data_IF_903190018655
#
_entry.id   IF_903190018655
#
_cell.length_a   1.000
_cell.length_b   1.000
_cell.length_c   1.000
_cell.angle_alpha   90.00
_cell.angle_beta   90.00
_cell.angle_gamma   90.00
#
_symmetry.space_group_name_H-M   'P 1'
#
loop_
_entity.id
_entity.type
_entity.pdbx_description
1 polymer ?
#
# COMPACT_ATOMS: atom_id res chain seq x y z
N UNK A 1 16.54 -7.46 5.85
CA UNK A 1 16.38 -7.15 4.34
C UNK A 1 16.14 -5.87 4.30
N UNK A 2 17.00 -5.00 4.14
CA UNK A 2 16.59 -3.16 3.75
C UNK A 2 16.49 -3.31 2.27
N UNK A 3 14.64 -2.54 2.41
CA UNK A 3 13.87 -1.64 0.87
C UNK A 3 14.96 -0.58 0.83
N UNK A 4 14.29 0.06 -0.17
CA UNK A 4 14.28 1.66 -0.76
C UNK A 4 12.86 1.97 -1.07
N UNK A 5 12.04 2.75 -0.99
CA UNK A 5 11.08 3.13 -1.62
C UNK A 5 11.79 4.77 -2.78
N UNK A 6 11.03 4.54 -3.86
CA UNK A 6 11.61 5.85 -4.55
C UNK A 6 10.33 5.96 -5.40
N UNK A 7 10.47 6.94 -6.54
CA UNK A 7 9.43 7.72 -7.17
C UNK A 7 9.43 6.44 -8.50
N UNK A 8 8.29 6.36 -8.84
CA UNK A 8 7.71 5.76 -10.45
C UNK A 8 8.95 5.52 -11.18
N UNK A 9 8.98 4.85 -12.03
CA UNK A 9 9.68 5.26 -13.70
C UNK A 9 9.06 4.02 -14.63
N UNK A 10 8.73 4.61 -15.62
CA UNK A 10 7.86 3.51 -16.68
C UNK A 10 8.21 2.69 -17.00
N UNK A 11 9.67 2.78 -16.96
CA UNK A 11 10.30 1.16 -17.36
C UNK A 11 10.21 0.19 -16.04
N UNK A 12 9.60 0.43 -14.36
CA UNK A 12 8.90 -0.65 -13.94
C UNK A 12 8.13 -1.01 -14.06
N UNK A 13 6.94 -1.09 -15.37
CA UNK A 13 5.88 -1.40 -15.26
C UNK A 13 6.00 -3.20 -15.74
N UNK A 14 7.26 -3.82 -16.43
CA UNK A 14 7.47 -4.80 -16.48
C UNK A 14 7.77 -5.84 -15.15
N UNK A 15 8.40 -5.22 -14.21
CA UNK A 15 8.33 -5.75 -12.63
C UNK A 15 6.90 -5.59 -12.09
N UNK A 16 5.96 -4.83 -12.27
CA UNK A 16 4.76 -4.50 -11.58
C UNK A 16 4.05 -5.46 -12.14
N UNK A 17 3.83 -5.40 -13.73
CA UNK A 17 2.78 -6.55 -14.51
C UNK A 17 3.40 -8.18 -13.90
N UNK A 18 4.82 -8.37 -13.72
CA UNK A 18 4.60 -9.85 -13.32
C UNK A 18 4.31 -10.29 -11.83
N UNK A 19 4.50 -9.05 -11.15
CA UNK A 19 4.20 -9.44 -9.64
C UNK A 19 3.08 -8.81 -9.39
N UNK A 20 1.95 -8.17 -9.90
CA UNK A 20 0.11 -8.36 -10.09
C UNK A 20 -0.40 -9.24 -10.50
N UNK A 21 0.35 -10.31 -11.90
CA UNK A 21 0.00 -11.23 -12.32
C UNK A 21 0.03 -12.45 -11.46
N UNK A 22 -0.72 -12.33 -10.08
CA UNK A 22 -0.88 -13.67 -8.81
C UNK A 22 -1.82 -13.53 -8.12
N UNK A 23 -2.61 -14.20 -8.26
CA UNK A 23 -3.92 -14.37 -7.92
C UNK A 23 -3.71 -13.98 -6.16
N UNK A 24 -2.85 -14.72 -5.35
CA UNK A 24 -2.52 -14.34 -4.00
C UNK A 24 -2.46 -13.30 -3.57
N UNK A 25 -1.56 -12.17 -4.55
CA UNK A 25 -1.79 -11.14 -4.29
C UNK A 25 -3.35 -10.18 -4.66
N UNK A 26 -3.70 -10.49 -5.58
CA UNK A 26 -4.57 -9.97 -5.93
C UNK A 26 -5.91 -10.07 -5.14
N UNK A 27 -5.57 -11.22 -4.15
CA UNK A 27 -6.94 -11.40 -3.37
C UNK A 27 -6.90 -10.68 -1.67
N UNK A 28 -5.81 -10.14 -1.71
CA UNK A 28 -5.21 -9.42 -0.99
C UNK A 28 -5.84 -7.73 -0.70
N UNK A 29 -6.17 -7.45 -2.40
CA UNK A 29 -6.48 -6.21 -2.82
C UNK A 29 -8.12 -6.07 -3.34
N UNK A 30 -8.43 -5.09 -3.23
CA UNK A 30 -9.39 -4.61 -3.90
C UNK A 30 -9.85 -4.70 -5.21
N UNK A 31 -10.86 -5.04 -5.62
CA UNK A 31 -11.87 -5.49 -7.00
C UNK A 31 -10.84 -4.24 -8.22
N UNK A 32 -10.59 -4.34 -9.42
CA UNK A 32 -10.69 -3.85 -10.58
C UNK A 32 -8.95 -3.74 -10.73
N UNK A 33 -8.06 -4.40 -10.33
CA UNK A 33 -7.23 -5.04 -11.41
C UNK A 33 -6.94 -5.59 -12.03
N UNK A 34 -6.99 -5.81 -13.45
CA UNK A 34 -7.02 -6.71 -14.69
C UNK A 34 -6.24 -8.19 -14.23
N UNK A 35 -6.84 -9.41 -14.49
CA UNK A 35 -5.64 -10.38 -14.49
C UNK A 35 -6.13 -11.63 -15.79
N UNK A 36 -4.94 -12.01 -16.55
CA UNK A 36 -3.35 -11.29 -15.98
C UNK A 36 -3.31 -9.48 -16.10
N UNK A 37 -2.34 -9.03 -15.79
CA UNK A 37 -1.88 -8.01 -15.39
C UNK A 37 -0.44 -7.40 -16.23
N UNK A 38 -1.28 -7.51 -17.34
CA UNK A 38 -0.13 -6.64 -18.76
C UNK A 38 0.76 -5.07 -18.12
N UNK A 39 2.18 -5.21 -18.62
CA UNK A 39 2.93 -4.32 -19.05
C UNK A 39 2.11 -2.49 -19.19
N UNK A 40 1.20 -2.87 -19.94
CA UNK A 40 0.31 -1.79 -20.43
C UNK A 40 -1.03 -1.28 -19.38
N UNK A 41 -0.89 -2.32 -18.34
CA UNK A 41 -1.79 -1.78 -17.15
C UNK A 41 -0.99 -0.84 -16.07
N UNK A 42 0.28 -1.82 -16.14
CA UNK A 42 1.40 -1.11 -15.27
C UNK A 42 1.78 0.42 -16.06
N UNK A 43 1.78 0.93 -17.37
CA UNK A 43 2.34 2.15 -17.94
C UNK A 43 1.14 2.50 -16.99
N UNK A 44 0.09 2.17 -17.50
CA UNK A 44 -1.39 2.64 -17.16
C UNK A 44 -1.53 3.69 -15.33
N UNK A 45 -0.90 2.51 -14.67
CA UNK A 45 -0.92 2.61 -13.49
C UNK A 45 0.33 3.96 -13.20
N UNK A 46 1.12 3.56 -13.64
CA UNK A 46 2.59 4.33 -13.22
C UNK A 46 2.40 5.53 -13.90
N UNK A 47 1.79 5.98 -14.94
CA UNK A 47 1.47 7.26 -15.81
C UNK A 47 0.04 8.38 -14.63
N UNK A 48 -0.53 7.18 -14.57
CA UNK A 48 -1.57 8.21 -13.55
C UNK A 48 -0.93 8.48 -12.04
N UNK A 49 -0.13 7.72 -11.25
CA UNK A 49 0.47 8.11 -10.30
C UNK A 49 1.50 9.58 -10.69
N UNK A 50 2.48 9.45 -11.59
CA UNK A 50 3.44 10.50 -11.92
C UNK A 50 2.57 11.81 -12.25
N UNK A 51 1.03 11.33 -12.99
CA UNK A 51 0.67 12.94 -12.87
C UNK A 51 -0.56 13.45 -11.83
N UNK A 52 -0.11 12.61 -10.61
CA UNK A 52 -1.26 12.83 -9.62
C UNK A 52 -0.16 14.36 -8.94
N UNK A 53 -1.69 15.22 -7.89
CA UNK A 53 -1.10 15.76 -7.08
C UNK A 53 0.23 15.32 -6.10
N UNK A 54 1.05 15.90 -6.08
CA UNK A 54 2.21 15.57 -5.54
C UNK A 54 1.61 15.64 -3.44
N UNK A 55 0.80 16.85 -3.34
CA UNK A 55 0.30 17.28 -2.43
C UNK A 55 -1.11 16.03 -1.12
N UNK A 56 -1.40 14.98 -2.24
CA UNK A 56 -2.78 14.34 -2.11
C UNK A 56 -2.44 12.67 -2.30
N UNK A 57 -1.36 12.42 -3.12
CA UNK A 57 -0.66 11.24 -3.17
C UNK A 57 0.55 11.07 -3.45
N UNK A 58 0.95 9.66 -2.33
CA UNK A 58 2.52 9.93 -1.73
C UNK A 58 2.35 8.23 -2.43
N UNK A 59 2.85 8.28 -4.00
CA UNK A 59 2.82 6.95 -4.41
C UNK A 59 4.46 6.80 -4.88
N UNK A 60 5.13 5.50 -4.05
CA UNK A 60 6.42 4.77 -4.57
C UNK A 60 6.33 3.46 -4.63
N UNK A 61 7.30 2.98 -5.60
CA UNK A 61 7.85 2.04 -5.76
C UNK A 61 8.64 0.92 -4.58
N UNK A 62 8.62 -0.24 -3.98
CA UNK A 62 9.52 -0.48 -3.01
C UNK A 62 9.92 -1.13 -4.03
N UNK A 63 11.43 -1.00 -3.63
CA UNK A 63 12.42 -2.04 -4.58
C UNK A 63 13.64 -2.24 -3.87
N UNK A 64 14.27 -3.52 -4.15
CA UNK A 64 15.51 -4.06 -3.85
C UNK A 64 16.54 -4.45 -4.72
N UNK A 65 18.13 -3.98 -4.52
CA UNK A 65 18.89 -3.47 -5.76
C UNK A 65 18.52 -2.95 -6.80
N UNK A 66 17.58 -1.57 -6.61
CA UNK A 66 16.93 -0.67 -8.05
C UNK A 66 15.66 -1.96 -8.01
N UNK A 67 15.86 -2.92 -8.54
CA UNK A 67 14.46 -3.65 -8.89
C UNK A 67 13.34 -3.91 -8.12
N UNK A 68 12.26 -3.21 -8.79
CA UNK A 68 10.79 -3.09 -8.45
C UNK A 68 10.34 -4.17 -8.08
N UNK A 69 9.63 -4.48 -6.52
CA UNK A 69 8.83 -5.87 -6.22
C UNK A 69 7.92 -5.38 -5.60
N UNK A 70 7.55 -3.93 -5.22
CA UNK A 70 6.29 -3.86 -4.87
C UNK A 70 5.65 -2.42 -4.97
N UNK A 71 4.36 -2.24 -4.28
CA UNK A 71 4.49 -0.99 -4.41
C UNK A 71 3.35 -0.22 -2.95
N UNK A 72 3.54 0.94 -2.85
CA UNK A 72 3.10 1.27 -1.41
C UNK A 72 3.00 2.42 -1.70
N UNK A 73 1.22 3.43 -1.44
CA UNK A 73 0.76 4.74 -1.45
C UNK A 73 0.27 5.01 -0.71
N UNK A 74 0.15 6.77 0.09
CA UNK A 74 -0.66 6.77 1.10
C UNK A 74 -1.26 7.92 0.38
N UNK A 75 -2.43 8.00 0.12
CA UNK A 75 -4.06 8.66 -0.33
C UNK A 75 -4.74 9.61 0.76
N UNK A 76 -4.45 11.28 0.92
CA UNK A 76 -4.69 12.05 1.28
C UNK A 76 -6.09 11.81 1.19
N UNK A 77 -7.04 12.12 1.88
CA UNK A 77 -9.05 11.82 1.80
C UNK A 77 -8.97 13.68 2.20
N UNK A 78 -10.69 13.76 1.73
CA UNK A 78 -10.83 14.77 1.20
C UNK A 78 -11.86 15.63 2.35
N UNK A 79 -12.67 16.90 1.99
CA UNK A 79 -13.13 17.95 3.32
C UNK A 79 -12.59 17.51 4.64
N UNK A 80 -13.51 17.10 5.57
CA UNK A 80 -13.34 16.98 6.56
C UNK A 80 -12.16 16.60 7.02
N UNK A 81 -11.89 15.15 6.50
CA UNK A 81 -10.79 14.09 6.69
C UNK A 81 -9.40 14.98 5.67
N UNK A 82 -9.46 16.10 5.41
CA UNK A 82 -8.15 16.68 4.28
C UNK A 82 -6.77 15.91 5.44
N UNK A 83 -6.55 16.10 6.82
CA UNK A 83 -5.10 15.65 7.49
C UNK A 83 -5.17 14.17 7.80
N UNK A 84 -6.08 13.18 7.26
CA UNK A 84 -6.10 11.45 6.85
C UNK A 84 -5.32 11.63 6.04
N UNK A 85 -5.02 10.01 5.97
CA UNK A 85 -4.47 9.34 4.39
C UNK A 85 -4.65 7.84 4.51
N UNK A 86 -5.16 7.55 3.61
CA UNK A 86 -5.51 6.22 3.80
C UNK A 86 -3.88 5.10 3.07
N UNK A 87 -3.69 4.38 3.81
CA UNK A 87 -2.28 3.55 3.29
C UNK A 87 -2.57 2.40 2.50
N UNK A 88 -2.37 2.36 1.20
CA UNK A 88 -2.04 0.77 0.58
C UNK A 88 -1.05 0.41 0.39
N UNK A 89 -0.62 -1.33 0.40
CA UNK A 89 0.40 -1.87 -0.09
C UNK A 89 0.20 -2.77 -0.73
N UNK A 90 1.76 -3.33 -1.80
CA UNK A 90 1.66 -4.78 -2.13
C UNK A 90 2.89 -5.06 -2.44
N UNK A 91 3.61 -6.87 -2.15
CA UNK A 91 4.89 -6.78 -2.83
C UNK A 91 4.49 -7.94 -3.50
N UNK A 92 5.65 -8.66 -4.52
CA UNK A 92 5.77 -9.84 -4.71
C UNK A 92 5.91 -10.86 -3.77
N UNK A 93 5.16 -11.85 -4.07
CA UNK A 93 4.78 -13.35 -2.89
C UNK A 93 6.47 -13.99 -2.91
N UNK A 94 7.36 -13.90 -3.51
CA UNK A 94 8.60 -14.56 -2.93
C UNK A 94 9.07 -13.71 -2.13
N UNK A 95 8.62 -12.52 -1.77
CA UNK A 95 9.53 -11.52 -0.98
C UNK A 95 8.68 -11.36 0.31
N UNK A 96 7.42 -12.31 0.39
CA UNK A 96 6.65 -12.15 1.72
C UNK A 96 7.21 -12.92 2.91
N UNK A 97 7.39 -12.52 3.70
CA UNK A 97 7.95 -13.08 5.38
C UNK A 97 8.94 -12.38 5.72
N UNK A 98 9.81 -11.23 4.78
CA UNK A 98 11.02 -11.27 5.21
C UNK A 98 11.31 -9.75 5.92
N UNK A 99 10.44 -8.92 6.42
CA UNK A 99 10.26 -8.03 7.05
C UNK A 99 10.28 -6.52 5.84
N UNK A 100 10.51 -6.99 4.84
CA UNK A 100 10.49 -5.89 3.95
C UNK A 100 9.35 -4.61 3.64
N UNK A 101 8.09 -5.51 3.76
CA UNK A 101 7.35 -4.53 3.96
C UNK A 101 6.85 -3.72 4.91
N UNK A 102 7.30 -4.39 6.32
CA UNK A 102 7.69 -3.46 7.63
C UNK A 102 8.86 -2.25 7.36
N UNK A 103 9.89 -2.61 6.85
CA UNK A 103 10.60 -1.42 6.40
C UNK A 103 10.14 -0.11 5.35
N UNK A 104 9.01 -0.74 4.27
CA UNK A 104 8.74 0.39 3.84
C UNK A 104 7.54 1.30 3.83
N UNK A 105 7.16 0.55 4.89
CA UNK A 105 5.56 1.49 5.94
C UNK A 105 6.40 2.02 6.43
N UNK A 106 7.65 1.96 7.37
CA UNK A 106 8.20 3.02 7.86
C UNK A 106 8.52 3.71 7.08
N UNK A 107 9.68 3.77 5.95
CA UNK A 107 9.55 4.65 5.06
C UNK A 107 9.06 5.65 4.60
N UNK A 108 7.65 5.20 4.33
CA UNK A 108 6.89 6.22 3.98
C UNK A 108 6.04 7.44 5.11
N UNK A 109 5.43 6.08 6.33
CA UNK A 109 5.15 7.19 7.22
C UNK A 109 6.38 8.12 7.44
N UNK A 110 7.09 8.14 7.73
CA UNK A 110 8.39 9.06 8.14
C UNK A 110 8.52 10.20 6.93
N UNK A 111 8.32 9.63 5.77
CA UNK A 111 8.08 10.45 4.31
C UNK A 111 6.70 11.36 4.48
N UNK A 112 5.79 10.72 4.88
CA UNK A 112 4.85 11.12 4.51
C UNK A 112 4.77 12.74 5.78
N UNK A 113 4.92 12.51 7.04
CA UNK A 113 4.67 12.84 8.31
C UNK A 113 5.71 14.61 7.95
N UNK A 114 6.85 14.34 7.62
CA UNK A 114 7.83 14.89 7.14
C UNK A 114 7.24 15.95 5.95
N UNK A 115 6.83 15.82 5.38
CA UNK A 115 6.83 16.55 3.99
C UNK A 115 4.89 16.71 3.83
N UNK A 116 4.43 16.43 4.33
CA UNK A 116 2.74 17.13 4.54
C UNK A 116 2.66 17.52 6.30
N UNK A 117 1.12 18.27 5.86
CA UNK A 117 0.65 18.48 7.09
C UNK A 117 -0.56 17.49 7.69
N UNK A 118 -0.64 16.15 7.16
CA UNK A 118 -1.19 14.95 7.41
C UNK A 118 -1.18 14.36 9.25
N UNK A 119 -1.95 14.15 9.41
CA UNK A 119 -2.00 14.07 10.80
C UNK A 119 -2.18 12.38 11.02
N UNK A 120 -2.71 11.42 10.57
CA UNK A 120 -3.46 10.88 11.10
C UNK A 120 -3.49 9.54 9.64
N UNK A 121 -2.49 8.40 9.42
CA UNK A 121 -2.35 7.74 8.37
C UNK A 121 -2.97 6.38 8.64
N UNK A 122 -4.09 5.87 8.01
CA UNK A 122 -4.93 4.57 8.69
C UNK A 122 -4.43 3.74 7.06
N UNK A 123 -5.19 2.54 7.69
CA UNK A 123 -5.24 1.23 7.09
C UNK A 123 -5.92 -0.14 7.18
N UNK A 124 -6.91 -0.37 6.24
CA UNK A 124 -7.53 -0.98 6.49
C UNK A 124 -7.66 -2.52 5.53
N UNK A 125 -6.63 -3.62 6.07
CA UNK A 125 -6.25 -4.66 5.80
C UNK A 125 -7.71 -5.62 5.66
N UNK A 126 -7.72 -6.51 4.29
CA UNK A 126 -8.94 -7.54 4.92
C UNK A 126 -8.66 -8.17 6.28
N UNK A 127 -9.40 -8.91 6.84
CA UNK A 127 -9.23 -9.51 8.42
C UNK A 127 -8.67 -11.06 8.43
N UNK A 128 -8.66 -11.84 7.29
CA UNK A 128 -7.97 -12.68 6.86
C UNK A 128 -6.44 -12.43 6.32
N UNK A 129 -5.88 -11.45 6.29
CA UNK A 129 -4.58 -10.74 6.06
C UNK A 129 -3.85 -10.87 7.11
N UNK A 130 -3.31 -11.68 7.65
CA UNK A 130 -2.98 -12.07 8.94
C UNK A 130 -1.33 -11.07 8.78
N UNK A 131 -0.72 -11.40 7.74
CA UNK A 131 0.01 -10.87 7.34
C UNK A 131 0.50 -9.00 7.37
N UNK A 132 -0.45 -8.68 6.81
CA UNK A 132 -0.45 -7.36 5.96
C UNK A 132 -1.01 -6.88 7.70
N UNK A 133 -2.04 -7.12 8.69
CA UNK A 133 -1.79 -6.63 9.89
C UNK A 133 -0.54 -6.73 11.34
N UNK A 134 -0.12 -8.16 10.86
CA UNK A 134 1.23 -7.67 11.83
C UNK A 134 2.59 -6.89 10.96
N UNK A 135 2.31 -6.42 9.88
CA UNK A 135 3.14 -5.68 9.63
C UNK A 135 2.86 -3.93 10.23
N UNK A 136 1.00 -3.97 10.06
CA UNK A 136 1.04 -2.24 10.73
C UNK A 136 0.96 -2.55 12.11
N UNK A 137 1.00 -3.80 13.08
CA UNK A 137 1.24 -3.79 14.59
C UNK A 137 3.18 -3.74 14.62
N UNK A 138 3.46 -4.34 13.82
CA UNK A 138 5.40 -3.72 14.21
C UNK A 138 5.72 -2.81 14.07
N UNK A 139 4.76 -1.86 12.92
CA UNK A 139 4.79 -0.71 12.45
C UNK A 139 4.57 0.57 13.74
N UNK A 140 4.13 0.05 14.57
CA UNK A 140 2.98 1.09 15.47
C UNK A 140 1.62 1.80 15.08
N UNK A 141 1.21 0.92 14.33
CA UNK A 141 -0.29 0.91 13.75
C UNK A 141 -1.36 0.36 14.95
N UNK A 142 -1.98 1.23 15.88
CA UNK A 142 -3.15 1.14 17.00
C UNK A 142 -4.42 0.20 15.91
N UNK A 143 -4.50 -0.71 16.56
CA UNK A 143 -5.54 -1.33 16.49
C UNK A 143 -6.73 -0.42 16.52
N UNK A 144 -7.79 -0.38 15.71
CA UNK A 144 -8.95 0.31 16.11
C UNK A 144 -10.18 -0.50 15.98
N UNK A 145 -10.34 -1.58 15.35
CA UNK A 145 -11.58 -1.89 15.79
C UNK A 145 -11.63 -2.85 14.37
N UNK A 146 -12.97 -3.72 14.13
CA UNK A 146 -13.01 -4.76 13.30
C UNK A 146 -14.52 -3.93 12.36
N UNK A 147 -13.85 -4.03 11.08
CA UNK A 147 -15.10 -3.31 10.05
C UNK A 147 -15.97 -4.83 9.98
N UNK A 148 -17.20 -5.19 10.08
CA UNK A 148 -17.71 -6.29 10.38
C UNK A 148 -18.55 -6.31 8.91
N UNK A 149 -19.10 -7.25 8.03
CA UNK A 149 -19.38 -7.64 6.88
C UNK A 149 -18.94 -6.23 6.25
N UNK A 150 -17.59 -6.20 6.10
CA UNK A 150 -17.63 -4.36 5.46
C UNK A 150 -17.25 -4.79 3.78
N UNK A 151 -16.97 -5.71 3.29
CA UNK A 151 -16.52 -5.57 2.03
C UNK A 151 -17.09 -7.26 1.09
N UNK A 152 -17.35 -7.08 -0.09
CA UNK A 152 -17.55 -8.82 -1.17
C UNK A 152 -15.85 -8.91 -1.46
N UNK A 153 -15.36 -9.87 -0.97
CA UNK A 153 -13.97 -9.87 -2.31
C UNK A 153 -14.18 -11.74 -2.92
N UNK A 154 -14.02 -11.93 -3.75
CA UNK A 154 -14.92 -12.97 -4.26
C UNK A 154 -15.86 -13.92 -4.28
N UNK A 155 -16.77 -13.32 -4.09
CA UNK A 155 -18.32 -13.44 -3.64
C UNK A 155 -18.60 -13.91 -2.34
N UNK A 156 -17.42 -13.55 -1.21
CA UNK A 156 -17.49 -13.70 0.17
C UNK A 156 -17.49 -12.53 0.33
N UNK A 157 -18.93 -12.46 1.68
CA UNK A 157 -18.58 -11.49 2.71
C UNK A 157 -17.75 -11.59 3.89
N UNK A 158 -17.01 -10.36 3.98
CA UNK A 158 -15.57 -10.55 4.66
C UNK A 158 -15.59 -9.25 5.67
N UNK A 159 -14.73 -9.57 6.75
CA UNK A 159 -14.29 -8.21 7.75
C UNK A 159 -13.22 -7.59 7.14
N UNK A 160 -13.22 -6.47 7.65
CA UNK A 160 -11.61 -5.33 7.83
C UNK A 160 -11.45 -4.88 8.85
N UNK A 161 -10.47 -5.08 9.18
CA UNK A 161 -9.51 -4.09 10.66
C UNK A 161 -9.09 -3.11 10.31
N UNK A 162 -9.17 -2.03 10.73
CA UNK A 162 -8.88 -0.68 10.94
C UNK A 162 -7.52 -0.22 11.76
N UNK A 163 -6.66 -0.20 11.68
CA UNK A 163 -5.43 0.19 12.02
C UNK A 163 -4.97 2.01 11.90
N UNK A 164 -4.50 2.36 12.58
CA UNK A 164 -4.38 3.53 12.40
C UNK A 164 -2.66 4.09 13.51
N UNK A 165 -1.75 5.45 12.49
CA UNK A 165 -0.81 6.06 13.27
C UNK A 165 -0.64 7.24 13.50
N UNK A 166 -0.57 8.05 14.24
CA UNK A 166 -0.79 9.64 14.34
C UNK A 166 0.27 9.78 13.93
N UNK A 167 0.60 11.35 13.61
CA UNK A 167 1.91 11.93 13.88
C UNK A 167 2.34 12.29 14.56
N UNK A 168 2.10 12.40 15.93
CA UNK A 168 2.48 12.18 17.44
C UNK A 168 3.01 10.95 18.42
N UNK A 169 2.41 9.83 17.26
CA UNK A 169 3.28 8.99 17.99
C UNK A 169 4.14 8.10 16.90
N UNK A 170 4.42 8.45 16.09
CA UNK A 170 5.80 8.09 15.47
C UNK A 170 7.38 8.96 15.94
#
# INVERSE_FOLDING_TARGET
MNCKIRKWKLTDAKDIAVALSNKKIQDNLRDGLPYPYSEQDGIDFISSMLSANEDETFAFAITLDDKVIGSIGVFRQQNIHRQTAEMGYYIAEEHWGKGIMTDAVKQICEYVFKNSDILRIYAEPFAYNIGSCRVLEKTGFQYEGTLRNNAVKNGKVIDMKMYSLLREEQ
#
